data_IF_836159656370
#
_entry.id   IF_836159656370
#
_cell.length_a   1.000
_cell.length_b   1.000
_cell.length_c   1.000
_cell.angle_alpha   90.00
_cell.angle_beta   90.00
_cell.angle_gamma   90.00
#
_symmetry.space_group_name_H-M   'P 1'
#
loop_
_entity.id
_entity.type
_entity.pdbx_description
1 polymer ?
#
# COMPACT_ATOMS: atom_id res chain seq x y z
N UNK A 1 -18.29 -4.88 -15.37
CA UNK A 1 -17.84 -4.13 -16.97
C UNK A 1 -16.64 -2.61 -16.51
N UNK A 2 -16.68 -2.42 -15.44
CA UNK A 2 -15.54 -1.58 -15.02
C UNK A 2 -14.20 -2.18 -14.61
N UNK A 3 -14.33 -3.32 -13.75
CA UNK A 3 -12.86 -3.79 -13.53
C UNK A 3 -11.51 -4.07 -15.01
N UNK A 4 -12.38 -4.38 -15.87
CA UNK A 4 -11.29 -4.91 -17.39
C UNK A 4 -10.54 -3.64 -17.51
N UNK A 5 -11.15 -2.50 -17.59
CA UNK A 5 -10.74 -1.40 -17.82
C UNK A 5 -9.33 -0.67 -16.64
N UNK A 6 -9.37 -1.21 -15.54
CA UNK A 6 -8.93 -0.89 -14.46
C UNK A 6 -7.52 -1.69 -14.44
N UNK A 7 -7.90 -3.41 -15.12
CA UNK A 7 -6.79 -3.96 -15.36
C UNK A 7 -6.03 -4.20 -16.31
N UNK A 8 -6.74 -3.18 -17.42
CA UNK A 8 -5.95 -2.72 -18.35
C UNK A 8 -4.70 -1.66 -18.08
N UNK A 9 -5.19 -0.72 -17.72
CA UNK A 9 -4.43 0.58 -17.15
C UNK A 9 -2.98 -0.43 -16.33
N UNK A 10 -3.34 -0.57 -14.95
CA UNK A 10 -2.59 -1.54 -14.35
C UNK A 10 -1.55 -2.42 -15.23
N UNK A 11 -1.71 -3.09 -16.18
CA UNK A 11 -0.75 -3.81 -17.26
C UNK A 11 0.06 -2.72 -18.21
N UNK A 12 -0.78 -1.53 -18.34
CA UNK A 12 -0.29 -0.83 -19.87
C UNK A 12 0.16 0.66 -19.40
N UNK A 13 -0.31 1.06 -18.03
CA UNK A 13 0.22 2.33 -17.61
C UNK A 13 -0.03 2.04 -15.91
N UNK A 14 0.98 1.40 -15.57
CA UNK A 14 1.39 1.22 -14.21
C UNK A 14 1.71 1.89 -13.51
N UNK A 15 2.50 3.07 -13.75
CA UNK A 15 2.47 4.43 -12.68
C UNK A 15 1.22 5.03 -12.90
N UNK A 16 0.16 5.78 -13.68
CA UNK A 16 -1.33 5.99 -13.58
C UNK A 16 -2.15 5.43 -12.93
N UNK A 17 -2.20 3.92 -12.75
CA UNK A 17 -2.98 3.17 -11.91
C UNK A 17 -2.58 3.12 -10.66
N UNK A 18 -0.96 2.93 -10.53
CA UNK A 18 -0.96 3.58 -8.71
C UNK A 18 -1.29 4.75 -8.29
N UNK A 19 -1.25 5.61 -9.01
CA UNK A 19 -1.37 7.08 -8.57
C UNK A 19 -2.72 7.21 -8.51
N UNK A 20 -3.69 6.56 -8.79
CA UNK A 20 -5.38 6.89 -9.11
C UNK A 20 -5.73 5.53 -8.12
N UNK A 21 -4.64 4.69 -7.45
CA UNK A 21 -4.83 3.83 -6.23
C UNK A 21 -4.53 4.80 -4.97
N UNK A 22 -3.68 5.13 -5.03
CA UNK A 22 -3.01 5.93 -3.43
C UNK A 22 -3.56 7.22 -3.29
N UNK A 23 -4.21 7.83 -4.37
CA UNK A 23 -5.32 8.96 -3.86
C UNK A 23 -6.72 9.24 -3.56
N UNK A 24 -7.81 8.43 -4.09
CA UNK A 24 -9.02 8.31 -3.62
C UNK A 24 -9.21 7.25 -2.59
N UNK A 25 -8.61 5.74 -3.08
CA UNK A 25 -8.91 4.46 -2.45
C UNK A 25 -8.39 4.16 -0.79
N UNK A 26 -7.53 4.76 -0.39
CA UNK A 26 -6.80 4.01 0.75
C UNK A 26 -7.06 5.02 1.64
N UNK A 27 -7.38 4.78 2.92
CA UNK A 27 -7.89 4.68 4.14
C UNK A 27 -6.81 4.68 5.00
N UNK A 28 -6.12 3.81 4.26
CA UNK A 28 -4.63 4.15 5.85
C UNK A 28 -3.64 4.21 4.99
N UNK A 29 -2.55 5.05 5.41
CA UNK A 29 -1.13 4.87 4.96
C UNK A 29 -0.01 5.20 5.93
N UNK A 30 0.90 4.50 5.51
CA UNK A 30 2.00 4.35 6.80
C UNK A 30 3.59 5.23 5.86
N UNK A 31 3.80 6.12 5.40
CA UNK A 31 4.60 7.10 4.73
C UNK A 31 5.61 6.36 5.43
N UNK A 32 6.05 6.08 5.95
CA UNK A 32 7.80 5.39 7.05
C UNK A 32 7.91 4.35 6.05
N UNK A 33 7.08 3.48 6.51
CA UNK A 33 6.99 2.15 5.84
C UNK A 33 6.90 2.12 4.29
N UNK A 34 6.19 2.56 3.63
CA UNK A 34 6.04 2.84 2.32
C UNK A 34 7.44 3.42 1.37
N UNK A 35 8.04 4.52 2.43
CA UNK A 35 9.30 5.10 1.44
C UNK A 35 10.28 3.71 1.73
N UNK A 36 10.79 3.15 2.43
CA UNK A 36 11.46 2.17 2.73
C UNK A 36 11.90 0.87 2.16
N UNK A 37 12.36 0.45 2.24
CA UNK A 37 12.82 -1.32 1.61
C UNK A 37 11.35 -2.02 1.31
N UNK A 38 11.68 -3.10 0.24
CA UNK A 38 10.94 -3.81 0.45
C UNK A 38 11.11 -4.75 1.51
N UNK A 39 12.00 -4.96 2.40
CA UNK A 39 11.65 -5.85 3.21
C UNK A 39 10.78 -5.33 4.58
N UNK A 40 11.16 -3.73 4.36
CA UNK A 40 10.30 -3.58 5.59
C UNK A 40 8.99 -3.68 5.59
N UNK A 41 8.70 -4.01 4.23
CA UNK A 41 7.50 -3.57 4.10
C UNK A 41 6.77 -4.82 4.07
N UNK A 42 7.48 -5.65 3.71
CA UNK A 42 7.44 -7.30 3.73
C UNK A 42 7.63 -7.54 5.35
N UNK A 43 8.08 -7.44 6.37
CA UNK A 43 8.09 -7.16 7.74
C UNK A 43 7.05 -6.86 8.08
N UNK A 44 6.65 -5.39 8.19
CA UNK A 44 5.21 -5.18 8.35
C UNK A 44 3.91 -5.78 8.06
N UNK A 45 3.62 -5.94 6.95
CA UNK A 45 2.48 -7.22 6.63
C UNK A 45 2.92 -8.37 7.66
N UNK A 46 3.90 -9.16 7.21
CA UNK A 46 4.16 -10.53 8.33
C UNK A 46 3.70 -10.07 9.87
N UNK A 47 4.65 -9.15 10.71
CA UNK A 47 3.84 -8.36 11.91
C UNK A 47 2.06 -8.13 12.39
N UNK A 48 1.80 -7.92 11.37
CA UNK A 48 0.11 -7.76 11.36
C UNK A 48 -0.35 -9.01 11.30
N UNK A 49 0.41 -9.69 9.88
CA UNK A 49 -0.54 -11.56 9.93
C UNK A 49 -0.57 -12.10 10.76
N UNK A 50 0.72 -12.12 11.45
CA UNK A 50 0.92 -13.09 12.94
C UNK A 50 0.09 -12.57 13.90
N UNK A 51 -0.05 -11.58 13.95
CA UNK A 51 -0.90 -10.92 15.48
C UNK A 51 -2.50 -11.49 15.04
N UNK A 52 -3.15 -11.65 13.47
CA UNK A 52 -4.32 -11.53 13.42
C UNK A 52 -4.44 -13.14 13.52
N UNK A 53 -3.43 -14.28 13.10
CA UNK A 53 -3.25 -15.72 13.45
C UNK A 53 -3.50 -15.67 14.81
N UNK A 54 -2.59 -15.13 15.91
CA UNK A 54 -2.77 -15.69 17.32
C UNK A 54 -4.47 -15.49 17.40
N UNK A 55 -4.48 -16.32 18.41
CA UNK A 55 -6.25 -16.07 19.15
C UNK A 55 -6.22 -14.77 20.17
N UNK A 56 -5.30 -14.80 20.66
CA UNK A 56 -5.18 -13.88 21.71
C UNK A 56 -4.66 -12.15 21.65
N UNK A 57 -4.13 -12.18 20.51
CA UNK A 57 -3.57 -10.74 20.01
C UNK A 57 -4.80 -10.63 18.92
N UNK A 58 -5.77 -10.95 18.24
CA UNK A 58 -6.55 -10.99 16.83
C UNK A 58 -7.10 -9.91 17.54
N UNK A 59 -8.03 -10.04 18.70
CA UNK A 59 -9.04 -8.71 19.26
C UNK A 59 -8.02 -7.33 19.31
N UNK A 60 -7.04 -7.12 18.88
CA UNK A 60 -6.13 -5.92 19.45
C UNK A 60 -5.80 -5.48 17.78
N UNK A 61 -5.92 -6.05 16.72
CA UNK A 61 -5.52 -5.80 15.54
C UNK A 61 -6.83 -4.84 15.02
N UNK A 62 -6.58 -3.89 14.52
CA UNK A 62 -7.45 -2.21 14.63
C UNK A 62 -7.85 -2.31 13.00
N UNK A 63 -9.06 -2.18 12.92
CA UNK A 63 -9.63 -1.86 11.37
C UNK A 63 -8.47 -1.24 10.50
N UNK A 64 -8.13 -0.20 11.14
CA UNK A 64 -6.60 0.42 10.04
C UNK A 64 -5.71 -0.21 10.06
N UNK A 65 -4.98 -1.14 10.76
CA UNK A 65 -4.34 -2.05 10.68
C UNK A 65 -4.40 -2.93 9.65
N UNK A 66 -5.88 -3.31 9.40
CA UNK A 66 -6.45 -4.24 8.50
C UNK A 66 -6.49 -3.92 7.01
N UNK A 67 -6.76 -2.38 7.16
CA UNK A 67 -7.01 -1.50 5.46
C UNK A 67 -5.41 -1.19 5.42
N UNK A 68 -4.80 -1.38 6.32
CA UNK A 68 -2.91 -0.99 6.04
C UNK A 68 -2.57 -2.30 5.38
N UNK A 69 -3.00 -3.32 5.64
CA UNK A 69 -2.27 -4.80 4.75
C UNK A 69 -2.54 -4.26 3.63
N UNK A 70 -3.69 -4.28 2.82
CA UNK A 70 -4.42 -4.22 1.77
C UNK A 70 -3.16 -2.98 0.87
N UNK A 71 -3.03 -1.76 1.93
CA UNK A 71 -1.91 -0.55 1.05
C UNK A 71 -1.22 -1.09 0.96
N UNK A 72 -0.64 -2.15 2.01
CA UNK A 72 1.05 -2.36 2.09
C UNK A 72 1.49 -3.29 0.86
N UNK A 73 0.80 -4.11 0.56
CA UNK A 73 0.56 -5.30 -0.48
C UNK A 73 0.67 -4.80 -1.81
N UNK A 74 -0.54 -3.27 -2.44
CA UNK A 74 -0.10 -2.89 -3.61
C UNK A 74 1.53 -1.79 -3.74
N UNK A 75 1.66 -1.16 -2.30
CA UNK A 75 3.08 -1.13 -2.43
C UNK A 75 4.37 -1.59 -2.41
N UNK A 76 3.91 -2.98 -2.10
CA UNK A 76 5.11 -4.08 -2.26
C UNK A 76 5.10 -4.48 -3.76
N UNK A 77 3.95 -4.88 -4.91
CA UNK A 77 3.90 -4.75 -5.71
C UNK A 77 4.09 -3.52 -6.89
N UNK A 78 4.23 -2.38 -6.76
CA UNK A 78 4.45 -1.08 -6.95
C UNK A 78 6.15 -1.31 -6.94
N UNK A 79 6.86 -1.70 -5.53
CA UNK A 79 8.56 -1.68 -5.61
C UNK A 79 8.89 -2.70 -6.80
N UNK A 80 8.15 -3.61 -6.27
CA UNK A 80 8.79 -5.15 -7.15
C UNK A 80 8.76 -4.86 -8.70
N UNK A 81 7.72 -4.08 -9.09
CA UNK A 81 7.92 -3.65 -10.68
C UNK A 81 8.89 -2.47 -11.24
N UNK A 82 9.44 -2.07 -9.89
CA UNK A 82 10.68 -0.68 -10.33
C UNK A 82 9.78 0.36 -9.93
N UNK A 83 9.12 0.75 -9.42
CA UNK A 83 8.81 1.81 -9.24
C UNK A 83 8.67 1.81 -7.71
N UNK A 84 9.16 3.44 -7.23
CA UNK A 84 9.39 3.82 -5.63
C UNK A 84 8.36 5.08 -5.58
N UNK A 85 8.25 5.16 -4.08
CA UNK A 85 7.74 6.21 -3.24
C UNK A 85 8.70 7.05 -3.00
N UNK A 86 8.75 8.79 -2.89
CA UNK A 86 9.19 9.27 -3.12
C UNK A 86 8.81 9.92 -1.25
N UNK A 87 9.73 10.21 -0.48
CA UNK A 87 9.67 10.62 0.57
C UNK A 87 8.20 12.09 0.42
N UNK A 88 8.02 12.34 1.69
CA UNK A 88 7.23 14.02 1.46
C UNK A 88 8.19 14.93 1.17
N UNK A 89 7.89 15.91 0.31
CA UNK A 89 8.54 17.05 0.07
C UNK A 89 7.83 18.05 -0.31
N UNK A 90 8.28 19.18 0.42
CA UNK A 90 7.02 20.69 0.51
C UNK A 90 6.98 21.42 -1.27
N UNK A 91 7.72 21.06 -1.93
CA UNK A 91 7.61 21.73 -3.39
C UNK A 91 7.24 20.64 -4.86
N UNK A 92 7.46 19.55 -4.26
CA UNK A 92 6.31 18.89 -4.84
C UNK A 92 5.35 18.02 -4.80
N UNK A 93 5.06 18.11 -3.57
CA UNK A 93 3.81 17.48 -2.44
C UNK A 93 2.63 17.97 -3.01
N UNK A 94 1.52 17.24 -3.34
CA UNK A 94 0.46 18.26 -3.92
C UNK A 94 -1.01 17.69 -2.67
N UNK A 95 -1.63 18.68 -1.90
CA UNK A 95 -2.77 18.04 -1.61
C UNK A 95 -3.65 17.78 -2.62
N UNK A 96 -4.37 16.74 -2.22
CA UNK A 96 -5.45 16.51 -3.34
C UNK A 96 -6.91 16.83 -2.41
#
# INVERSE_FOLDING_TARGET
>A
MMANRVAWFKVHHPRAYYCSYFTPRVNAHEIETQTTNIETVQSRINNINTRLKNFETKNQVTIKEKNLIDTLEVTLELMSRGFKISPLDLYYSRRY
#
